data_IF_992274050388
#
_entry.id   IF_992274050388
#
_cell.length_a   1.000
_cell.length_b   1.000
_cell.length_c   1.000
_cell.angle_alpha   90.00
_cell.angle_beta   90.00
_cell.angle_gamma   90.00
#
_symmetry.space_group_name_H-M   'P 1'
#
loop_
_entity.id
_entity.type
_entity.pdbx_description
1 polymer ?
#
# COMPACT_ATOMS: atom_id res chain seq x y z
N UNK A 1 -36.35 -18.05 -7.98
CA UNK A 1 -35.42 -18.67 -6.51
C UNK A 1 -34.46 -18.06 -7.04
N UNK A 2 -34.11 -16.96 -6.36
CA UNK A 2 -32.69 -16.32 -6.01
C UNK A 2 -32.35 -15.73 -4.38
N UNK A 3 -32.94 -15.86 -3.25
CA UNK A 3 -33.08 -15.24 -2.14
C UNK A 3 -32.02 -16.37 -1.41
N UNK A 4 -31.86 -17.59 -1.71
CA UNK A 4 -31.00 -18.39 -1.36
C UNK A 4 -29.18 -18.33 -1.73
N UNK A 5 -29.14 -18.12 -3.15
CA UNK A 5 -27.43 -17.79 -3.76
C UNK A 5 -27.26 -16.65 -3.22
N UNK A 6 -27.65 -15.32 -2.50
CA UNK A 6 -27.33 -14.72 -1.75
C UNK A 6 -26.66 -14.32 -0.87
N UNK A 7 -27.53 -15.44 0.27
CA UNK A 7 -27.18 -15.76 1.81
C UNK A 7 -26.03 -16.73 1.53
N UNK A 8 -26.02 -17.81 0.94
CA UNK A 8 -24.89 -18.70 1.06
C UNK A 8 -23.72 -17.97 0.32
N UNK A 9 -23.68 -17.29 -0.32
CA UNK A 9 -22.60 -16.09 -0.22
C UNK A 9 -21.78 -14.76 0.16
N UNK A 10 -23.53 -14.32 1.44
CA UNK A 10 -22.98 -13.70 2.75
C UNK A 10 -21.89 -14.47 3.71
N UNK A 11 -23.06 -15.93 3.92
CA UNK A 11 -21.95 -16.54 5.14
C UNK A 11 -20.63 -17.34 5.03
N UNK A 12 -20.27 -17.56 3.21
CA UNK A 12 -18.73 -17.40 2.76
C UNK A 12 -18.02 -16.66 3.08
N UNK A 13 -18.35 -15.17 2.80
CA UNK A 13 -17.58 -14.16 2.62
C UNK A 13 -17.19 -13.65 4.40
N UNK A 14 -17.84 -13.98 5.30
CA UNK A 14 -17.94 -13.81 6.64
C UNK A 14 -16.73 -14.15 7.25
N UNK A 15 -16.70 -15.75 7.02
CA UNK A 15 -15.29 -16.37 7.64
C UNK A 15 -13.91 -16.21 7.12
N UNK A 16 -14.33 -16.00 5.86
CA UNK A 16 -12.71 -15.08 4.93
C UNK A 16 -12.35 -13.80 5.67
N UNK A 17 -13.77 -13.09 6.01
CA UNK A 17 -13.43 -11.63 6.61
C UNK A 17 -12.25 -12.12 7.52
N UNK A 18 -12.95 -12.74 8.05
CA UNK A 18 -12.33 -12.68 10.10
C UNK A 18 -11.25 -13.75 10.23
N UNK A 19 -11.02 -14.12 9.05
CA UNK A 19 -9.87 -15.26 8.71
C UNK A 19 -8.53 -14.21 8.59
N UNK A 20 -9.03 -13.50 7.80
CA UNK A 20 -8.41 -12.47 6.88
C UNK A 20 -7.93 -11.42 8.34
N UNK A 21 -8.55 -10.98 9.03
CA UNK A 21 -8.84 -10.30 10.51
C UNK A 21 -7.84 -10.77 11.89
N UNK A 22 -7.97 -12.42 11.64
CA UNK A 22 -7.56 -12.73 12.69
C UNK A 22 -6.25 -13.60 12.28
N UNK A 23 -5.37 -13.63 11.15
CA UNK A 23 -4.02 -13.55 10.90
C UNK A 23 -3.33 -12.55 10.71
N UNK A 24 -3.83 -11.24 10.73
CA UNK A 24 -3.24 -9.84 10.64
C UNK A 24 -2.51 -9.70 12.20
N UNK A 25 -1.24 -10.49 12.35
CA UNK A 25 -0.63 -10.37 13.17
C UNK A 25 0.71 -9.13 12.34
N UNK A 26 -0.30 -8.24 11.96
CA UNK A 26 0.70 -7.11 11.60
C UNK A 26 2.27 -6.96 12.67
N UNK A 27 2.71 -7.61 12.71
CA UNK A 27 4.43 -7.50 13.40
C UNK A 27 5.42 -6.74 12.41
N UNK A 28 5.66 -5.79 13.21
CA UNK A 28 7.20 -5.29 12.91
C UNK A 28 8.18 -6.27 12.32
N UNK A 29 8.69 -5.94 11.32
CA UNK A 29 9.32 -6.95 10.63
C UNK A 29 10.98 -7.15 11.27
N UNK A 30 11.07 -8.31 11.42
CA UNK A 30 12.27 -8.61 12.13
C UNK A 30 13.57 -8.60 11.45
N UNK A 31 14.81 -8.28 12.40
CA UNK A 31 16.22 -8.22 11.20
C UNK A 31 16.41 -9.49 10.14
N UNK A 32 16.13 -9.38 9.37
CA UNK A 32 16.68 -9.90 7.87
C UNK A 32 15.49 -10.58 7.06
N UNK A 33 14.53 -9.79 7.50
CA UNK A 33 12.40 -9.71 6.84
C UNK A 33 12.11 -8.77 5.97
N UNK A 34 11.73 -8.77 4.75
CA UNK A 34 11.29 -8.23 3.86
C UNK A 34 9.65 -8.31 3.89
N UNK A 35 9.44 -7.17 3.48
CA UNK A 35 7.89 -6.43 3.63
C UNK A 35 7.37 -5.46 2.56
N UNK A 36 6.16 -5.20 2.30
CA UNK A 36 5.70 -4.53 1.62
C UNK A 36 5.17 -3.41 2.31
N UNK A 37 5.46 -2.37 1.75
CA UNK A 37 4.74 -1.12 2.38
C UNK A 37 4.27 0.22 1.41
N UNK A 38 2.66 -0.49 1.42
CA UNK A 38 1.66 0.53 0.90
C UNK A 38 1.63 2.39 1.35
N UNK A 39 1.66 3.00 0.80
CA UNK A 39 1.68 4.59 1.45
C UNK A 39 0.65 5.01 0.63
N UNK A 40 0.09 5.99 1.02
CA UNK A 40 -0.53 7.17 0.71
C UNK A 40 0.61 8.53 0.73
N UNK A 41 0.75 9.15 -0.56
CA UNK A 41 1.62 10.04 -0.59
C UNK A 41 1.07 11.79 -1.08
N UNK A 42 1.46 13.00 -0.07
CA UNK A 42 1.28 13.86 -0.90
C UNK A 42 2.31 14.87 -1.02
N UNK A 43 2.29 15.81 -2.25
CA UNK A 43 3.13 16.05 -2.89
C UNK A 43 2.97 18.10 -2.66
N UNK A 44 4.22 18.20 -2.07
CA UNK A 44 3.86 19.72 -2.25
C UNK A 44 4.91 20.57 -3.55
N UNK A 45 4.23 20.83 -4.57
CA UNK A 45 4.94 21.03 -5.92
C UNK A 45 4.91 23.03 -5.18
N UNK A 46 5.96 23.33 -6.36
CA UNK A 46 6.05 24.51 -6.27
C UNK A 46 5.27 25.59 -7.33
N UNK A 47 4.55 26.14 -6.76
CA UNK A 47 3.43 27.20 -7.39
C UNK A 47 3.94 27.80 -8.60
N UNK A 48 5.27 28.12 -8.31
CA UNK A 48 6.02 29.43 -9.42
C UNK A 48 6.13 28.74 -10.80
N UNK A 49 6.40 27.22 -10.42
CA UNK A 49 6.78 26.54 -11.58
C UNK A 49 5.10 26.50 -12.09
N UNK A 50 4.29 26.81 -11.87
CA UNK A 50 2.93 25.97 -12.39
C UNK A 50 2.31 25.03 -12.09
N UNK A 51 3.10 24.02 -11.25
CA UNK A 51 2.45 22.99 -10.95
C UNK A 51 1.64 22.96 -9.69
N UNK A 52 0.11 22.44 -9.69
CA UNK A 52 -0.40 22.57 -8.55
C UNK A 52 0.12 21.26 -7.36
N UNK A 53 -0.67 21.31 -6.24
CA UNK A 53 -0.42 20.17 -5.10
C UNK A 53 -1.23 18.95 -5.29
N UNK A 54 -0.38 17.91 -5.50
CA UNK A 54 -1.03 16.46 -5.83
C UNK A 54 -1.23 15.43 -4.90
N UNK A 55 -1.70 14.33 -4.86
CA UNK A 55 -1.75 13.69 -3.80
C UNK A 55 -1.82 11.88 -4.34
N UNK A 56 -1.11 11.01 -4.05
CA UNK A 56 -1.07 9.78 -4.70
C UNK A 56 -0.89 8.45 -3.59
N UNK A 57 -0.75 7.45 -4.48
CA UNK A 57 -0.27 5.89 -4.47
C UNK A 57 0.82 6.02 -4.16
N UNK A 58 1.56 5.26 -3.01
CA UNK A 58 3.15 4.06 -3.15
C UNK A 58 2.99 3.36 -2.40
N UNK A 59 4.28 2.41 -3.39
CA UNK A 59 4.37 0.87 -3.09
C UNK A 59 5.66 0.76 -2.86
N UNK A 60 5.88 0.41 -1.76
CA UNK A 60 7.63 -0.28 -2.00
C UNK A 60 7.54 -1.60 -1.26
N UNK A 61 8.97 -1.93 -1.23
CA UNK A 61 9.27 -3.10 -0.88
C UNK A 61 10.12 -3.14 0.44
N UNK A 62 10.59 -3.89 1.54
CA UNK A 62 11.57 -3.34 2.10
C UNK A 62 12.09 -4.67 2.85
N UNK A 63 13.28 -4.50 3.38
CA UNK A 63 14.13 -5.46 3.80
C UNK A 63 14.63 -4.46 5.89
N UNK A 64 14.69 -5.21 6.31
CA UNK A 64 14.98 -4.93 7.61
C UNK A 64 16.37 -5.48 8.08
N UNK A 65 17.27 -4.14 8.25
CA UNK A 65 18.83 -5.19 7.77
C UNK A 65 19.14 -5.09 9.30
N UNK A 66 18.79 -3.73 10.26
CA UNK A 66 18.67 -4.27 11.65
C UNK A 66 18.17 -3.82 12.75
N UNK A 67 17.62 -3.88 14.00
CA UNK A 67 16.55 -3.14 14.31
C UNK A 67 16.09 -2.11 14.66
N UNK A 68 17.08 -0.92 13.88
CA UNK A 68 17.34 0.46 13.61
C UNK A 68 17.09 0.36 12.34
N UNK A 69 17.58 -0.29 11.34
CA UNK A 69 17.97 0.42 9.82
C UNK A 69 17.52 -0.77 8.79
N UNK A 70 16.37 -0.08 8.37
CA UNK A 70 15.96 -0.34 6.97
C UNK A 70 16.14 -0.04 5.64
N UNK A 71 16.58 -0.95 4.37
CA UNK A 71 16.30 -0.49 3.58
C UNK A 71 15.26 -0.63 2.67
N UNK A 72 14.44 0.28 1.81
CA UNK A 72 13.25 0.28 1.40
C UNK A 72 13.76 1.14 0.01
N UNK A 73 13.20 0.31 -0.95
CA UNK A 73 12.87 0.59 -2.60
C UNK A 73 11.12 0.67 -2.81
N UNK A 74 11.00 1.95 -2.93
CA UNK A 74 9.53 2.56 -3.31
C UNK A 74 9.01 3.14 -4.19
N UNK A 75 8.08 2.64 -4.83
CA UNK A 75 8.00 3.14 -6.41
C UNK A 75 6.42 4.66 -6.12
N UNK A 76 6.23 5.32 -6.61
CA UNK A 76 5.60 6.54 -6.97
C UNK A 76 5.03 6.71 -8.35
N UNK A 77 3.74 7.29 -8.39
CA UNK A 77 3.65 8.44 -9.87
C UNK A 77 3.50 9.41 -9.39
N UNK A 78 4.77 10.11 -10.06
CA UNK A 78 4.36 11.74 -10.04
C UNK A 78 3.93 12.35 -10.32
N UNK A 79 2.62 12.11 -11.59
CA UNK A 79 2.01 13.08 -12.30
C UNK A 79 0.82 12.83 -11.79
N UNK A 80 0.32 14.59 -11.65
CA UNK A 80 -0.96 14.56 -11.42
C UNK A 80 -1.63 14.75 -12.96
N UNK A 81 -1.29 14.89 -14.23
CA UNK A 81 -2.32 14.85 -15.37
C UNK A 81 -2.12 13.19 -16.27
N UNK A 82 -0.89 11.99 -15.79
CA UNK A 82 -0.76 11.13 -17.26
C UNK A 82 0.02 10.41 -16.57
N UNK A 83 -0.68 8.89 -16.45
CA UNK A 83 -0.39 7.82 -15.82
C UNK A 83 0.48 6.40 -15.82
N UNK A 84 2.01 6.92 -16.58
CA UNK A 84 3.05 6.55 -16.80
C UNK A 84 4.49 6.66 -16.63
N UNK A 85 4.87 7.10 -15.49
CA UNK A 85 5.59 7.76 -14.75
C UNK A 85 6.04 6.99 -13.46
N UNK A 86 6.56 6.17 -12.88
CA UNK A 86 7.02 5.46 -12.00
C UNK A 86 8.39 6.16 -11.23
N UNK A 87 8.51 6.69 -10.64
CA UNK A 87 9.30 7.88 -9.68
C UNK A 87 10.03 6.64 -8.69
N UNK A 88 11.03 6.41 -8.01
CA UNK A 88 11.79 5.62 -7.13
C UNK A 88 12.45 6.28 -5.99
N UNK A 89 12.09 5.94 -4.82
CA UNK A 89 12.86 6.26 -3.48
C UNK A 89 13.87 5.28 -3.09
N UNK A 90 14.83 5.45 -2.92
CA UNK A 90 15.50 4.51 -2.78
C UNK A 90 16.67 4.99 -1.13
#
# INVERSE_FOLDING_TARGET
MTKGLAITRLFGLMPAIFVLFCTNTASAAEPGESYVAPGAQWMDFDEEAGLGNDWGFSAGVCLQIAERWALEMAGFDPDPDNTELLAFLF
#
